data_IF_588098399813
#
_entry.id   IF_588098399813
#
_cell.length_a   1.000
_cell.length_b   1.000
_cell.length_c   1.000
_cell.angle_alpha   90.00
_cell.angle_beta   90.00
_cell.angle_gamma   90.00
#
_symmetry.space_group_name_H-M   'P 1'
#
loop_
_entity.id
_entity.type
_entity.pdbx_description
1 polymer ?
#
# COMPACT_ATOMS: atom_id res chain seq x y z
N UNK A 1 27.92 15.76 -4.82
CA UNK A 1 27.03 14.66 -5.03
C UNK A 1 25.44 15.15 -4.30
N UNK A 2 25.13 14.19 -4.87
CA UNK A 2 23.31 14.44 -4.60
C UNK A 2 23.07 13.90 -3.30
N UNK A 3 22.98 14.82 -2.41
CA UNK A 3 22.64 14.74 -0.72
C UNK A 3 21.23 13.95 -0.14
N UNK A 4 21.23 12.92 0.09
CA UNK A 4 19.94 12.00 0.31
C UNK A 4 20.10 11.82 2.31
N UNK A 5 20.93 12.63 2.66
CA UNK A 5 21.69 12.46 4.33
C UNK A 5 20.04 12.63 5.56
N UNK A 6 19.93 13.39 5.75
CA UNK A 6 18.79 13.77 6.69
C UNK A 6 17.89 12.84 6.41
N UNK A 7 17.33 12.88 5.48
CA UNK A 7 15.75 11.78 5.30
C UNK A 7 16.27 10.54 5.08
N UNK A 8 17.48 9.91 4.66
CA UNK A 8 18.36 8.52 4.80
C UNK A 8 18.26 8.22 5.74
N UNK A 9 18.82 8.79 6.98
CA UNK A 9 19.39 9.04 8.10
C UNK A 9 18.09 8.41 9.13
N UNK A 10 16.67 9.23 9.05
CA UNK A 10 15.84 9.11 9.85
C UNK A 10 15.26 7.80 9.18
N UNK A 11 15.39 7.01 8.19
CA UNK A 11 15.11 5.61 7.91
C UNK A 11 15.87 4.83 8.48
N UNK A 12 17.16 5.03 8.27
CA UNK A 12 18.41 4.19 8.72
C UNK A 12 17.78 3.98 10.39
N UNK A 13 17.83 4.79 11.11
CA UNK A 13 17.79 4.87 12.55
C UNK A 13 16.01 4.00 12.81
N UNK A 14 15.65 4.70 12.43
CA UNK A 14 13.73 3.63 12.00
C UNK A 14 14.15 2.15 12.55
N UNK A 15 14.86 1.91 11.35
CA UNK A 15 15.12 0.81 10.76
C UNK A 15 15.89 -0.22 11.30
N UNK A 16 16.98 0.30 12.15
CA UNK A 16 17.85 -0.44 13.28
C UNK A 16 16.92 -0.79 14.36
N UNK A 17 16.17 -0.14 14.33
CA UNK A 17 15.63 0.63 15.92
C UNK A 17 14.50 -0.19 16.42
N UNK A 18 13.04 -0.03 15.46
CA UNK A 18 11.94 -0.34 14.98
C UNK A 18 11.74 -1.61 15.10
N UNK A 19 10.36 -2.12 15.79
CA UNK A 19 9.82 -3.19 15.99
C UNK A 19 9.37 -4.32 14.64
N UNK A 20 9.00 -3.60 13.39
CA UNK A 20 8.85 -3.97 12.31
C UNK A 20 10.09 -4.71 11.04
N UNK A 21 10.84 -4.64 11.76
CA UNK A 21 11.84 -5.37 10.76
C UNK A 21 12.04 -6.89 10.76
N UNK A 22 11.89 -6.97 9.18
CA UNK A 22 12.13 -8.27 8.97
C UNK A 22 13.53 -7.67 8.05
N UNK A 23 14.47 -8.23 8.56
CA UNK A 23 15.99 -8.51 8.03
C UNK A 23 16.32 -8.69 6.59
N UNK A 24 15.14 -8.36 5.62
CA UNK A 24 15.22 -8.39 3.77
C UNK A 24 15.11 -7.12 3.76
N UNK A 25 15.42 -6.03 3.58
CA UNK A 25 15.51 -4.57 2.65
C UNK A 25 15.30 -5.28 1.38
N UNK A 26 14.49 -4.53 0.42
CA UNK A 26 14.64 -4.31 -0.85
C UNK A 26 14.79 -3.16 -1.01
N UNK A 27 15.61 -2.66 -2.09
CA UNK A 27 16.01 -1.40 -2.79
C UNK A 27 15.58 -1.26 -4.01
N UNK A 28 14.71 0.03 -3.83
CA UNK A 28 14.94 0.30 -5.94
C UNK A 28 15.06 1.95 -5.62
N UNK A 29 15.67 2.19 -6.86
CA UNK A 29 15.44 4.00 -7.44
C UNK A 29 15.21 3.79 -9.19
N UNK A 30 14.93 4.99 -9.33
CA UNK A 30 14.66 5.59 -10.60
C UNK A 30 16.19 5.66 -11.39
N UNK A 31 15.78 5.06 -13.03
CA UNK A 31 16.84 4.98 -13.97
C UNK A 31 16.69 6.82 -14.61
N UNK A 32 17.28 7.38 -14.07
CA UNK A 32 17.14 8.71 -14.39
C UNK A 32 18.50 9.72 -13.99
N UNK A 33 18.23 10.83 -14.33
CA UNK A 33 18.90 11.91 -13.62
C UNK A 33 19.10 11.65 -11.97
N UNK A 34 19.74 12.01 -11.45
CA UNK A 34 20.26 11.39 -9.39
C UNK A 34 20.02 12.80 -8.83
N UNK A 35 19.72 13.58 -9.25
CA UNK A 35 19.46 15.27 -9.04
C UNK A 35 17.37 15.00 -8.83
N UNK A 36 16.91 13.96 -9.76
CA UNK A 36 15.08 13.82 -9.41
C UNK A 36 15.18 12.50 -9.55
N UNK A 37 15.80 11.96 -8.97
CA UNK A 37 15.77 9.78 -8.71
C UNK A 37 15.38 10.10 -7.02
N UNK A 38 14.67 9.35 -6.96
CA UNK A 38 14.55 8.63 -5.39
C UNK A 38 14.95 6.94 -5.13
N UNK A 39 15.58 7.25 -4.07
CA UNK A 39 15.83 5.97 -3.68
C UNK A 39 14.84 5.56 -2.74
N UNK A 40 14.12 4.27 -2.64
CA UNK A 40 13.36 3.51 -2.01
C UNK A 40 13.56 2.14 -1.37
N UNK A 41 13.26 2.33 0.07
CA UNK A 41 13.63 1.01 1.21
C UNK A 41 12.50 0.88 1.27
N UNK A 42 12.23 -0.74 0.99
CA UNK A 42 11.30 -1.80 1.27
C UNK A 42 11.27 -2.04 2.73
N UNK A 43 10.31 -3.01 3.44
CA UNK A 43 10.56 -3.51 4.44
C UNK A 43 8.40 -4.25 4.57
N UNK A 44 8.68 -4.71 5.47
CA UNK A 44 6.87 -5.51 6.21
C UNK A 44 6.72 -5.81 7.31
N UNK A 45 5.32 -5.99 7.59
CA UNK A 45 5.30 -6.20 8.43
C UNK A 45 4.40 -7.67 8.20
N UNK A 46 5.19 -8.96 8.91
CA UNK A 46 4.08 -9.94 8.10
C UNK A 46 2.90 -10.67 8.83
N UNK A 47 2.46 -10.15 9.92
CA UNK A 47 1.26 -10.36 10.72
C UNK A 47 1.06 -9.27 11.79
N UNK A 48 -0.26 -9.25 11.89
CA UNK A 48 -0.69 -8.27 13.07
C UNK A 48 -1.01 -7.12 13.11
N UNK A 49 -1.08 -6.76 11.46
CA UNK A 49 -0.90 -5.24 11.12
C UNK A 49 -2.69 -4.82 11.56
N UNK A 50 -2.19 -3.77 12.24
CA UNK A 50 -3.69 -2.78 13.07
C UNK A 50 -3.55 -1.46 12.87
N UNK A 51 -3.97 -0.31 13.07
CA UNK A 51 -3.55 0.89 13.10
C UNK A 51 -2.42 1.25 13.56
N UNK A 52 -2.08 0.53 15.09
CA UNK A 52 -1.07 1.00 15.85
C UNK A 52 0.33 0.40 14.95
N UNK A 53 0.23 -0.16 13.80
CA UNK A 53 1.43 -1.05 12.79
C UNK A 53 1.31 0.16 12.12
N UNK A 54 0.25 0.92 11.25
CA UNK A 54 0.44 1.56 10.03
C UNK A 54 0.61 3.11 10.96
N UNK A 55 0.89 3.19 12.05
CA UNK A 55 0.96 4.34 12.62
C UNK A 55 2.44 4.57 12.92
N UNK A 56 2.91 3.30 13.28
CA UNK A 56 4.31 3.47 13.86
C UNK A 56 5.32 3.25 12.28
N UNK A 57 4.54 3.27 11.17
CA UNK A 57 5.54 3.04 10.19
C UNK A 57 5.70 4.06 9.14
N UNK A 58 3.99 4.40 9.67
CA UNK A 58 3.93 5.80 8.80
C UNK A 58 4.76 7.53 9.27
N UNK A 59 5.19 6.66 10.53
CA UNK A 59 5.77 8.17 11.39
C UNK A 59 7.33 7.83 11.68
N UNK A 60 7.36 6.89 11.20
CA UNK A 60 8.73 6.11 11.48
C UNK A 60 8.95 6.26 13.39
N UNK A 61 8.17 5.67 13.95
CA UNK A 61 8.34 5.31 15.22
C UNK A 61 7.64 7.18 16.03
N UNK A 62 6.97 7.93 15.50
CA UNK A 62 6.86 8.75 15.47
C UNK A 62 7.87 10.05 15.17
N UNK A 63 9.13 9.86 14.44
CA UNK A 63 10.39 11.00 14.55
C UNK A 63 9.52 11.77 13.26
N UNK A 64 8.37 11.36 12.32
CA UNK A 64 7.80 12.55 11.30
C UNK A 64 6.58 12.44 12.10
N UNK A 65 6.02 13.66 12.38
CA UNK A 65 5.04 14.53 12.80
C UNK A 65 4.50 15.76 12.22
N UNK A 66 4.55 15.86 10.82
CA UNK A 66 3.92 17.20 10.07
C UNK A 66 2.46 16.91 9.80
N UNK A 67 2.01 18.29 9.51
CA UNK A 67 0.95 18.11 8.95
C UNK A 67 0.88 17.72 8.24
N UNK A 68 1.39 17.05 6.88
CA UNK A 68 1.62 16.73 5.81
C UNK A 68 0.90 14.98 6.26
N UNK A 69 2.40 14.61 7.19
CA UNK A 69 1.88 13.10 7.56
C UNK A 69 0.81 12.71 8.47
N UNK A 70 0.38 13.64 9.68
CA UNK A 70 -0.94 13.34 10.08
C UNK A 70 -2.22 13.13 9.56
N UNK A 71 -2.39 13.93 8.12
CA UNK A 71 -3.56 13.75 7.40
C UNK A 71 -3.49 12.53 6.01
N UNK A 72 -1.93 12.51 6.05
CA UNK A 72 -1.83 10.99 5.16
C UNK A 72 -2.06 9.74 6.20
N UNK A 73 -1.63 9.77 7.43
CA UNK A 73 -2.16 8.89 7.90
C UNK A 73 -3.46 8.44 8.52
N UNK A 74 -3.80 9.65 8.36
CA UNK A 74 -5.68 9.42 8.57
C UNK A 74 -5.91 8.45 7.52
N UNK A 75 -5.93 9.21 6.41
CA UNK A 75 -6.45 8.48 5.32
C UNK A 75 -5.66 6.76 4.91
N UNK A 76 -4.97 6.57 5.36
CA UNK A 76 -4.41 5.46 5.40
C UNK A 76 -4.95 4.40 6.54
N UNK A 77 -5.09 5.11 7.46
CA UNK A 77 -5.94 4.57 8.07
C UNK A 77 -7.25 3.87 8.06
N UNK A 78 -8.18 5.02 7.73
CA UNK A 78 -9.19 5.04 7.04
C UNK A 78 -9.21 4.19 5.54
N UNK A 79 -8.63 3.80 4.51
CA UNK A 79 -8.12 3.03 3.55
C UNK A 79 -8.26 0.99 4.23
N UNK A 80 -7.12 1.02 5.45
CA UNK A 80 -7.11 0.07 6.49
C UNK A 80 -8.40 -0.66 6.90
N UNK A 81 -9.23 0.34 7.37
CA UNK A 81 -10.36 -0.14 7.89
C UNK A 81 -11.41 -0.24 6.80
N UNK A 82 -11.70 0.06 6.02
CA UNK A 82 -12.73 -0.31 5.13
C UNK A 82 -11.94 -1.95 4.27
N UNK A 83 -11.38 -1.92 3.90
CA UNK A 83 -10.45 -3.25 3.80
C UNK A 83 -10.16 -4.18 5.11
N UNK A 84 -10.38 -3.99 5.65
CA UNK A 84 -10.17 -5.25 7.10
C UNK A 84 -11.28 -5.51 7.29
N UNK A 85 -12.45 -4.44 7.20
CA UNK A 85 -13.88 -5.28 7.39
C UNK A 85 -14.52 -5.74 6.07
N UNK A 86 -13.83 -5.79 5.15
CA UNK A 86 -14.35 -6.92 4.04
C UNK A 86 -13.34 -8.21 4.32
N UNK A 87 -12.92 -8.56 5.18
CA UNK A 87 -11.56 -9.63 5.10
C UNK A 87 -12.22 -10.90 5.87
N UNK A 88 -12.64 -12.35 5.73
CA UNK A 88 -12.69 -13.34 5.53
C UNK A 88 -12.14 -13.65 6.62
N UNK A 89 -12.61 -14.64 7.29
CA UNK A 89 -11.57 -15.69 8.21
C UNK A 89 -10.14 -15.49 7.84
N UNK A 90 -9.13 -15.27 8.78
CA UNK A 90 -7.91 -15.69 8.60
C UNK A 90 -7.42 -17.49 7.86
N UNK A 91 -6.40 -17.48 6.73
CA UNK A 91 -6.05 -18.31 5.95
C UNK A 91 -5.34 -19.54 7.16
N UNK A 92 -5.51 -20.46 6.79
CA UNK A 92 -4.72 -21.88 7.50
C UNK A 92 -3.02 -21.90 7.10
N UNK A 93 -2.86 -21.39 6.33
CA UNK A 93 -0.99 -21.13 5.61
C UNK A 93 -0.85 -19.96 6.01
N UNK A 94 0.76 -19.90 6.27
CA UNK A 94 1.40 -19.01 6.52
C UNK A 94 1.81 -17.70 4.95
N UNK A 95 1.70 -17.82 4.05
CA UNK A 95 1.87 -17.41 3.03
C UNK A 95 0.63 -16.84 2.54
N UNK A 96 -0.70 -17.23 2.65
CA UNK A 96 -2.15 -16.64 2.72
C UNK A 96 -2.07 -15.73 3.51
N UNK A 97 -1.47 -15.77 5.16
CA UNK A 97 -1.52 -15.11 5.98
C UNK A 97 -0.91 -14.02 5.89
N UNK A 98 0.52 -13.75 5.20
CA UNK A 98 0.55 -12.71 4.48
C UNK A 98 0.24 -11.71 4.03
N UNK A 99 -0.18 -12.47 2.59
CA UNK A 99 -1.30 -12.19 1.36
C UNK A 99 -2.66 -11.64 1.66
N UNK A 100 -2.91 -12.01 3.50
CA UNK A 100 -4.26 -11.36 4.08
C UNK A 100 -3.88 -10.44 5.06
N UNK A 101 -2.89 -10.51 5.89
CA UNK A 101 -2.79 -9.62 7.34
C UNK A 101 -1.24 -9.23 7.08
N UNK A 102 -0.68 -9.05 6.43
CA UNK A 102 0.57 -8.65 6.32
C UNK A 102 0.38 -7.29 5.92
N UNK A 103 1.56 -6.40 5.71
CA UNK A 103 1.31 -4.78 4.95
C UNK A 103 2.92 -4.92 4.14
N UNK A 104 3.34 -4.42 3.43
CA UNK A 104 4.60 -4.10 2.75
C UNK A 104 4.30 -2.58 3.26
N UNK A 105 5.77 -1.86 2.86
CA UNK A 105 5.90 -0.41 3.36
C UNK A 105 7.05 0.01 2.12
N UNK A 106 7.38 1.16 1.92
CA UNK A 106 8.31 1.66 1.67
C UNK A 106 8.87 3.14 1.94
N UNK A 107 9.55 3.42 2.16
CA UNK A 107 10.15 5.21 2.55
C UNK A 107 10.91 5.72 1.17
N UNK A 108 10.07 6.72 0.30
CA UNK A 108 10.88 7.20 -1.11
C UNK A 108 11.57 8.44 -0.09
N UNK A 109 12.66 8.23 -0.34
CA UNK A 109 14.03 8.96 0.08
C UNK A 109 14.16 10.17 -1.13
N UNK A 110 14.20 11.30 -1.13
CA UNK A 110 14.11 12.40 -2.47
C UNK A 110 15.27 13.00 -1.85
N UNK A 111 15.93 13.75 -2.90
CA UNK A 111 17.46 14.38 -3.23
C UNK A 111 16.92 15.93 -2.37
N UNK A 112 17.85 16.09 -0.98
CA UNK A 112 17.50 17.28 -0.61
C UNK A 112 16.25 17.27 0.70
N UNK A 113 15.62 16.10 0.80
CA UNK A 113 14.40 15.92 1.15
C UNK A 113 14.94 16.21 2.54
N UNK A 114 13.97 16.73 3.93
CA UNK A 114 14.35 16.97 5.06
C UNK A 114 13.69 15.06 6.05
N UNK A 115 12.52 14.97 5.05
CA UNK A 115 11.32 13.85 5.56
C UNK A 115 11.42 13.23 4.41
N UNK A 116 11.37 11.71 4.92
CA UNK A 116 11.01 10.61 3.18
C UNK A 116 9.68 10.48 3.36
N UNK A 117 8.92 10.37 1.73
CA UNK A 117 7.65 9.84 1.97
C UNK A 117 7.28 8.46 2.19
N UNK A 118 6.44 8.13 3.05
CA UNK A 118 5.70 6.60 3.44
C UNK A 118 4.91 6.47 2.56
N UNK A 119 5.22 4.86 1.86
CA UNK A 119 3.79 4.34 1.10
C UNK A 119 3.64 3.42 2.02
N UNK A 120 2.64 2.50 1.34
CA UNK A 120 2.08 1.16 2.20
C UNK A 120 1.58 0.49 1.19
N UNK A 121 1.14 -0.72 1.42
CA UNK A 121 0.63 -1.55 0.63
C UNK A 121 -0.12 -2.79 1.64
N UNK A 122 -1.46 -2.82 0.93
CA UNK A 122 -2.71 -3.16 1.92
C UNK A 122 -2.88 -4.35 1.23
N UNK A 123 -2.88 -5.82 1.51
CA UNK A 123 -2.99 -6.68 0.61
C UNK A 123 -4.86 -6.57 0.63
N UNK A 124 -5.20 -7.71 -0.36
CA UNK A 124 -6.56 -7.26 -1.08
C UNK A 124 -6.60 -8.96 -1.68
N UNK A 125 -5.85 -9.66 -1.64
CA UNK A 125 -5.67 -10.91 -2.24
C UNK A 125 -6.57 -11.85 -1.37
N UNK A 126 -7.27 -12.92 -1.57
CA UNK A 126 -8.14 -13.83 -0.98
C UNK A 126 -9.65 -12.81 -0.36
N UNK A 127 -9.50 -11.48 -0.51
CA UNK A 127 -10.80 -10.82 -0.81
C UNK A 127 -11.68 -11.07 -1.80
N UNK A 128 -13.01 -11.22 -1.84
CA UNK A 128 -14.00 -10.91 -3.09
C UNK A 128 -13.66 -9.87 -4.00
N UNK A 129 -13.26 -10.04 -5.16
CA UNK A 129 -12.71 -8.96 -5.72
C UNK A 129 -14.02 -7.80 -6.19
N UNK A 130 -14.84 -7.74 -6.03
CA UNK A 130 -16.53 -7.39 -6.16
C UNK A 130 -17.04 -6.71 -5.36
N UNK A 131 -16.07 -7.32 -3.85
CA UNK A 131 -15.98 -6.59 -2.46
C UNK A 131 -15.28 -5.52 -2.74
N UNK A 132 -13.98 -6.11 -2.95
CA UNK A 132 -13.02 -4.83 -2.81
C UNK A 132 -12.62 -3.99 -3.74
N UNK A 133 -13.78 -3.87 -5.06
CA UNK A 133 -14.05 -2.99 -5.86
C UNK A 133 -15.23 -1.81 -4.63
N UNK A 134 -15.45 -2.42 -4.47
CA UNK A 134 -16.92 -1.41 -3.59
C UNK A 134 -16.01 -0.74 -2.53
N UNK A 135 -15.01 -1.21 -1.69
CA UNK A 135 -14.20 -0.76 -0.66
C UNK A 135 -13.36 0.10 -1.41
N UNK A 136 -12.63 0.06 -2.52
CA UNK A 136 -12.01 1.32 -3.44
C UNK A 136 -13.12 2.15 -3.56
N UNK A 137 -14.01 2.30 -4.08
CA UNK A 137 -15.08 2.85 -4.31
C UNK A 137 -15.98 3.83 -3.33
N UNK A 138 -15.71 3.30 -2.27
CA UNK A 138 -16.10 4.04 -0.89
C UNK A 138 -14.96 4.98 -0.39
N UNK A 139 -13.74 4.31 -0.62
CA UNK A 139 -12.35 5.13 -0.63
C UNK A 139 -12.39 6.54 -1.01
N UNK A 140 -12.63 6.08 -2.70
CA UNK A 140 -12.43 7.40 -3.62
C UNK A 140 -13.70 8.40 -3.07
N UNK A 141 -15.08 7.98 -2.97
CA UNK A 141 -15.78 9.05 -2.34
C UNK A 141 -15.10 9.45 -1.16
N UNK A 142 -15.05 8.84 -0.42
CA UNK A 142 -13.73 9.73 1.12
C UNK A 142 -13.07 10.71 0.44
N UNK A 143 -12.23 10.63 -0.79
CA UNK A 143 -11.24 11.81 -1.22
C UNK A 143 -11.70 12.72 -1.94
N UNK A 144 -13.37 12.41 -2.29
CA UNK A 144 -13.96 13.50 -3.21
C UNK A 144 -14.02 12.94 -4.65
N UNK A 145 -13.31 11.88 -4.77
CA UNK A 145 -13.16 11.45 -6.30
C UNK A 145 -14.64 10.75 -7.11
N UNK A 146 -15.79 11.54 -6.99
CA UNK A 146 -16.71 10.50 -7.13
C UNK A 146 -16.85 9.93 -8.46
N UNK A 147 -16.27 10.92 -9.85
CA UNK A 147 -16.30 10.04 -10.46
C UNK A 147 -15.64 8.91 -10.71
N UNK A 148 -14.41 8.59 -9.90
CA UNK A 148 -14.21 7.13 -9.76
C UNK A 148 -14.11 6.75 -9.10
N UNK A 149 -14.59 7.24 -7.93
CA UNK A 149 -15.36 5.82 -7.45
C UNK A 149 -16.90 5.02 -8.22
N UNK A 150 -17.74 6.30 -8.76
CA UNK A 150 -18.33 5.19 -9.80
C UNK A 150 -18.11 4.53 -11.01
N UNK A 151 -17.16 4.88 -11.34
CA UNK A 151 -16.56 4.41 -12.58
C UNK A 151 -15.84 3.00 -12.30
N UNK A 152 -14.96 3.45 -10.84
CA UNK A 152 -14.06 2.05 -10.86
C UNK A 152 -14.35 0.44 -11.38
N UNK A 153 -15.83 0.00 -10.54
CA UNK A 153 -16.40 -1.16 -10.35
C UNK A 153 -16.96 -1.55 -12.15
N UNK A 154 -16.90 -0.89 -12.81
CA UNK A 154 -17.33 -0.89 -14.47
C UNK A 154 -15.62 -0.89 -15.02
N UNK A 155 -14.85 -0.29 -15.23
CA UNK A 155 -13.50 -0.26 -15.47
C UNK A 155 -12.57 -1.67 -15.32
N UNK A 156 -12.91 -2.15 -13.99
CA UNK A 156 -12.59 -3.27 -13.53
C UNK A 156 -12.97 -4.54 -14.49
N UNK A 157 -14.07 -4.60 -14.34
CA UNK A 157 -14.93 -5.53 -15.48
C UNK A 157 -14.52 -5.25 -16.69
N UNK A 158 -14.31 -4.05 -17.46
CA UNK A 158 -13.39 -3.63 -19.14
C UNK A 158 -12.68 -4.05 -18.95
N UNK A 159 -11.18 -4.30 -18.35
CA UNK A 159 -10.16 -4.74 -17.80
C UNK A 159 -10.03 -6.20 -18.25
N UNK A 160 -10.34 -6.63 -17.22
CA UNK A 160 -10.50 -8.07 -17.78
C UNK A 160 -12.15 -9.01 -17.50
N UNK A 161 -12.44 -8.48 -19.06
CA UNK A 161 -13.76 -9.52 -18.98
C UNK A 161 -14.32 -10.74 -19.05
N UNK A 162 -13.25 -11.81 -18.88
CA UNK A 162 -13.54 -12.80 -18.78
C UNK A 162 -13.36 -13.42 -17.27
N UNK A 163 -13.37 -12.54 -16.35
CA UNK A 163 -13.42 -12.95 -14.56
C UNK A 163 -14.76 -12.22 -13.91
N UNK A 164 -15.27 -13.40 -13.50
CA UNK A 164 -16.55 -12.97 -12.78
C UNK A 164 -15.87 -12.71 -11.53
N UNK A 165 -15.85 -11.20 -11.46
CA UNK A 165 -15.77 -11.12 -10.05
C UNK A 165 -16.38 -11.30 -8.92
N UNK A 166 -17.29 -11.17 -9.03
CA UNK A 166 -18.29 -12.09 -7.69
C UNK A 166 -17.64 -13.50 -7.49
N UNK A 167 -17.09 -14.38 -8.22
CA UNK A 167 -16.47 -15.62 -7.80
C UNK A 167 -14.70 -15.59 -7.82
N UNK A 168 -14.09 -14.48 -8.22
CA UNK A 168 -12.69 -13.96 -7.73
C UNK A 168 -12.07 -13.41 -6.55
N UNK A 169 -11.39 -13.57 -5.62
CA UNK A 169 -10.42 -13.03 -5.12
C UNK A 169 -8.84 -13.18 -5.26
N UNK A 170 -8.74 -13.54 -6.17
CA UNK A 170 -7.12 -13.17 -6.67
C UNK A 170 -6.98 -12.31 -7.99
N UNK A 171 -7.41 -11.64 -8.29
CA UNK A 171 -7.65 -10.41 -9.25
C UNK A 171 -6.69 -9.27 -8.46
N UNK A 172 -7.41 -9.10 -7.29
CA UNK A 172 -6.71 -7.39 -7.01
C UNK A 172 -5.69 -7.97 -5.75
N UNK A 173 -4.62 -7.90 -5.91
CA UNK A 173 -3.53 -8.21 -5.12
C UNK A 173 -3.27 -7.40 -4.04
N UNK A 174 -2.77 -6.12 -4.41
CA UNK A 174 -2.08 -5.42 -3.15
C UNK A 174 -2.91 -3.78 -3.51
N UNK A 175 -3.05 -2.83 -2.15
CA UNK A 175 -3.50 -1.69 -2.57
C UNK A 175 -2.34 -1.01 -2.02
N UNK A 176 -1.57 0.22 -2.99
CA UNK A 176 -0.91 0.63 -2.57
C UNK A 176 -1.36 2.36 -1.92
N UNK A 177 -0.76 3.00 -0.85
CA UNK A 177 -1.18 4.32 -0.87
C UNK A 177 0.02 5.05 0.06
N UNK A 178 -0.02 6.20 -0.19
CA UNK A 178 0.84 7.33 0.04
C UNK A 178 0.09 8.85 0.13
N UNK A 179 0.57 9.89 0.31
CA UNK A 179 0.40 11.21 0.70
C UNK A 179 1.30 11.83 0.40
N UNK A 180 1.34 13.44 0.21
CA UNK A 180 2.14 13.97 0.01
C UNK A 180 1.66 15.69 -0.48
N UNK A 181 1.78 16.70 -0.38
CA UNK A 181 1.49 17.80 -0.82
C UNK A 181 2.49 18.63 -1.60
N UNK A 182 2.03 18.79 -2.58
CA UNK A 182 0.79 19.41 -3.48
C UNK A 182 0.16 17.67 -3.96
N UNK A 183 0.49 16.80 -4.02
CA UNK A 183 0.30 15.63 -4.63
C UNK A 183 -0.83 15.06 -4.44
N UNK A 184 -1.33 15.06 -3.17
CA UNK A 184 -2.79 14.91 -2.82
C UNK A 184 -2.35 13.36 -2.25
N UNK A 185 -3.68 12.30 -2.42
CA UNK A 185 -3.67 10.90 -1.95
C UNK A 185 -3.31 10.34 -3.77
N UNK A 186 -2.45 9.34 -3.10
CA UNK A 186 -2.03 8.88 -4.30
C UNK A 186 -2.05 7.28 -3.72
N UNK A 187 -2.53 6.08 -4.97
CA UNK A 187 -2.80 5.08 -4.62
C UNK A 187 -2.49 4.46 -6.10
N UNK A 188 -2.36 2.98 -5.88
CA UNK A 188 -2.36 1.86 -6.94
C UNK A 188 -2.42 0.75 -6.71
N UNK A 189 -3.50 0.20 -7.82
CA UNK A 189 -4.02 -1.58 -7.30
C UNK A 189 -3.10 -2.24 -8.01
N UNK A 190 -2.68 -2.86 -7.33
CA UNK A 190 -1.66 -4.13 -8.06
C UNK A 190 -2.50 -5.75 -8.82
N UNK A 191 -2.90 -5.85 -9.62
CA UNK A 191 -3.24 -7.03 -10.69
C UNK A 191 -2.74 -8.45 -10.85
N UNK A 192 -2.74 -9.35 -10.53
CA UNK A 192 -2.59 -10.72 -10.78
C UNK A 192 -2.35 -10.76 -12.52
N UNK A 193 -1.13 -10.89 -12.93
CA UNK A 193 -1.60 -10.87 -14.28
C UNK A 193 -1.56 -11.55 -15.00
N UNK A 194 -3.10 -11.20 -16.17
CA UNK A 194 -4.24 -12.49 -16.44
C UNK A 194 -3.64 -13.54 -17.28
N UNK A 195 -1.86 -13.52 -17.37
CA UNK A 195 -2.12 -14.78 -18.09
C UNK A 195 -1.99 -16.08 -18.15
N UNK A 196 -2.41 -16.41 -16.75
CA UNK A 196 -2.70 -18.06 -16.78
C UNK A 196 -4.58 -18.35 -16.23
N UNK A 197 -4.50 -19.49 -17.19
CA UNK A 197 -5.65 -19.79 -17.46
C UNK A 197 -6.88 -19.37 -16.05
N UNK A 198 -8.18 -19.29 -16.37
CA UNK A 198 -9.26 -19.56 -15.70
C UNK A 198 -9.61 -20.47 -14.38
N UNK A 199 -8.80 -21.55 -14.80
CA UNK A 199 -8.54 -22.54 -13.66
C UNK A 199 -7.82 -22.00 -12.35
N UNK A 200 -6.95 -20.70 -12.35
CA UNK A 200 -6.35 -20.30 -11.33
C UNK A 200 -6.70 -19.42 -10.59
N UNK A 201 -7.75 -19.14 -11.01
CA UNK A 201 -8.62 -18.19 -9.90
C UNK A 201 -10.01 -17.88 -9.59
N UNK A 202 -10.30 -19.87 -10.22
CA UNK A 202 -11.23 -20.15 -9.50
C UNK A 202 -11.08 -21.24 -8.17
N UNK A 203 -10.00 -21.30 -7.54
CA UNK A 203 -9.38 -22.27 -6.35
C UNK A 203 -8.84 -21.13 -4.63
#
# INVERSE_FOLDING_TARGET
MVDYSDSLKLVQEYTMEGSWHTGDHLVSWDYGPPEVSRIKLYGGATKDVSPATIRDVWTLGGRVDTETSRKGLELAIKLWELLHMQMESPPMDRKREFLMHGMIWHYEVWPGAQYPVPKIYLPAAGTNDERVAEVISKFFYSLGWKERAESYPQMLKDIFPNVDMSQSSRLQTWISFSYTEPGGAYSTVYYQAATRSAEFLAE
#
